data_IF_684272118514
#
_entry.id   IF_684272118514
#
_cell.length_a   1.000
_cell.length_b   1.000
_cell.length_c   1.000
_cell.angle_alpha   90.00
_cell.angle_beta   90.00
_cell.angle_gamma   90.00
#
_symmetry.space_group_name_H-M   'P 1'
#
loop_
_entity.id
_entity.type
_entity.pdbx_description
1 polymer ?
#
# COMPACT_ATOMS: atom_id res chain seq x y z
N UNK A 1 17.62 -20.95 -25.08
CA UNK A 1 16.87 -19.84 -24.57
C UNK A 1 16.14 -19.21 -23.45
N UNK A 2 15.53 -20.29 -22.98
CA UNK A 2 14.46 -19.97 -21.87
C UNK A 2 14.61 -19.63 -20.07
N UNK A 3 15.83 -19.34 -20.15
CA UNK A 3 15.83 -19.58 -18.16
C UNK A 3 15.40 -18.33 -18.28
N UNK A 4 16.15 -17.10 -18.67
CA UNK A 4 16.02 -15.39 -17.98
C UNK A 4 14.52 -15.26 -18.14
N UNK A 5 13.27 -15.55 -18.56
CA UNK A 5 12.09 -15.17 -18.29
C UNK A 5 11.53 -15.88 -16.94
N UNK A 6 12.16 -16.55 -16.53
CA UNK A 6 12.01 -17.53 -15.34
C UNK A 6 12.45 -16.42 -13.98
N UNK A 7 13.76 -16.06 -14.04
CA UNK A 7 14.39 -15.12 -12.93
C UNK A 7 13.87 -14.03 -13.40
N UNK A 8 13.33 -13.12 -14.22
CA UNK A 8 13.05 -11.72 -14.16
C UNK A 8 11.28 -12.14 -12.79
N UNK A 9 10.60 -12.91 -13.87
CA UNK A 9 9.42 -13.17 -13.13
C UNK A 9 9.58 -13.49 -11.70
N UNK A 10 10.54 -13.94 -11.54
CA UNK A 10 10.52 -14.55 -9.58
C UNK A 10 11.69 -13.42 -8.79
N UNK A 11 12.29 -12.17 -9.71
CA UNK A 11 12.61 -11.03 -8.56
C UNK A 11 11.51 -10.00 -8.80
N UNK A 12 10.66 -9.62 -10.14
CA UNK A 12 9.04 -9.15 -9.85
C UNK A 12 8.30 -9.24 -9.03
N UNK A 13 8.18 -10.43 -8.92
CA UNK A 13 7.32 -11.01 -7.54
C UNK A 13 8.26 -10.57 -6.33
N UNK A 14 9.66 -10.88 -5.87
CA UNK A 14 9.91 -10.63 -4.58
C UNK A 14 9.68 -9.19 -4.72
N UNK A 15 10.63 -8.58 -5.13
CA UNK A 15 10.45 -6.82 -5.16
C UNK A 15 9.12 -6.63 -4.84
N UNK A 16 7.94 -6.88 -6.07
CA UNK A 16 6.46 -6.70 -5.50
C UNK A 16 6.21 -7.10 -4.09
N UNK A 17 6.00 -7.71 -3.10
CA UNK A 17 5.42 -8.60 -2.14
C UNK A 17 6.95 -7.74 -1.03
N UNK A 18 7.83 -7.02 -1.24
CA UNK A 18 9.19 -6.37 -0.41
C UNK A 18 8.42 -5.06 -0.07
N UNK A 19 7.62 -4.51 -1.79
CA UNK A 19 7.06 -3.22 -1.28
C UNK A 19 5.52 -3.21 -1.05
N UNK A 20 4.86 -3.82 -1.27
CA UNK A 20 4.01 -4.75 -0.33
C UNK A 20 4.10 -4.58 1.01
N UNK A 21 4.78 -4.88 1.83
CA UNK A 21 5.13 -4.78 2.98
C UNK A 21 5.62 -3.75 3.61
N UNK A 22 6.63 -3.24 2.62
CA UNK A 22 7.04 -1.66 2.78
C UNK A 22 5.55 -0.64 3.25
N UNK A 23 4.67 -0.44 2.42
CA UNK A 23 3.71 -0.33 2.10
C UNK A 23 2.82 0.13 3.35
N UNK A 24 2.64 -1.93 3.82
CA UNK A 24 2.10 -1.73 5.10
C UNK A 24 2.34 -1.50 6.30
N UNK A 25 3.85 -1.29 6.13
CA UNK A 25 4.41 -0.66 7.30
C UNK A 25 4.17 0.90 7.43
N UNK A 26 4.05 1.30 6.37
CA UNK A 26 4.20 2.85 6.18
C UNK A 26 3.01 3.30 6.45
N UNK A 27 1.68 2.91 6.49
CA UNK A 27 0.33 2.93 6.94
C UNK A 27 0.51 2.72 8.44
N UNK A 28 0.87 1.76 9.30
CA UNK A 28 1.19 1.63 10.52
C UNK A 28 1.80 2.90 11.19
N UNK A 29 2.63 3.32 10.43
CA UNK A 29 3.54 4.58 10.86
C UNK A 29 2.40 5.53 10.35
N UNK A 30 1.79 5.65 9.50
CA UNK A 30 1.03 7.03 9.39
C UNK A 30 0.07 7.29 10.47
N UNK A 31 -0.59 5.73 11.13
CA UNK A 31 -1.33 6.01 12.32
C UNK A 31 -0.88 6.20 13.85
N UNK A 32 0.05 5.77 13.62
CA UNK A 32 1.06 6.29 14.98
C UNK A 32 1.12 7.46 14.73
N UNK A 33 1.63 8.76 13.47
CA UNK A 33 1.87 9.81 13.12
C UNK A 33 0.83 10.61 13.58
N UNK A 34 -0.76 10.22 13.37
CA UNK A 34 -1.99 10.65 13.63
C UNK A 34 -1.75 10.88 14.82
N UNK A 35 -1.66 10.05 15.30
CA UNK A 35 -2.32 9.85 17.32
C UNK A 35 -1.35 10.68 17.91
N UNK A 36 -0.41 11.07 17.11
CA UNK A 36 0.65 12.35 18.07
C UNK A 36 -0.09 13.51 18.35
N UNK A 37 -0.64 13.93 17.55
CA UNK A 37 -1.46 14.87 17.91
C UNK A 37 -2.43 15.01 18.23
N UNK A 38 -3.35 14.05 18.55
CA UNK A 38 -4.35 13.67 19.12
C UNK A 38 -4.38 13.26 20.50
N UNK A 39 -3.05 12.70 21.02
CA UNK A 39 -2.88 12.76 22.33
C UNK A 39 -1.77 13.66 23.26
N UNK A 40 -0.84 14.62 22.12
CA UNK A 40 0.29 15.39 22.17
C UNK A 40 0.17 16.71 21.73
N UNK A 41 1.22 17.39 21.03
CA UNK A 41 1.29 18.50 20.54
C UNK A 41 0.79 18.89 19.29
N UNK A 42 -0.15 19.34 18.56
CA UNK A 42 -1.07 19.42 17.83
C UNK A 42 0.06 20.08 16.59
N UNK A 43 1.15 20.90 16.57
CA UNK A 43 1.95 21.03 15.78
C UNK A 43 2.64 19.31 14.78
N UNK A 44 2.77 18.58 15.58
CA UNK A 44 2.72 16.75 15.06
C UNK A 44 1.92 17.07 13.69
N UNK A 45 0.90 16.91 13.66
CA UNK A 45 0.10 17.14 11.98
C UNK A 45 1.24 17.17 10.87
N UNK A 46 2.27 18.12 10.88
CA UNK A 46 2.74 18.66 9.96
C UNK A 46 3.93 17.24 9.49
N UNK A 47 4.01 16.43 10.65
CA UNK A 47 4.90 15.28 10.62
C UNK A 47 4.18 13.92 9.42
N UNK A 48 2.85 14.22 9.90
CA UNK A 48 1.39 13.11 9.60
C UNK A 48 1.55 13.31 7.82
N UNK A 49 1.10 14.76 7.72
CA UNK A 49 1.02 15.12 6.67
C UNK A 49 2.13 15.33 5.57
N UNK A 50 3.38 14.72 6.29
CA UNK A 50 4.57 15.28 5.19
C UNK A 50 5.21 13.48 4.65
N UNK A 51 4.85 12.85 5.61
CA UNK A 51 5.39 11.24 5.90
C UNK A 51 4.82 10.78 4.59
N UNK A 52 3.36 10.94 4.18
CA UNK A 52 2.80 10.72 3.42
C UNK A 52 2.76 10.80 1.79
N UNK A 53 3.79 12.17 1.51
CA UNK A 53 4.31 11.90 0.20
C UNK A 53 6.05 10.72 -0.07
N UNK A 54 6.12 10.11 1.18
CA UNK A 54 7.72 9.39 0.87
C UNK A 54 6.52 8.38 0.40
N UNK A 55 5.42 7.70 0.45
CA UNK A 55 5.41 6.49 0.10
C UNK A 55 4.14 6.34 -0.21
N UNK A 56 3.23 7.35 -0.69
CA UNK A 56 2.20 7.26 -1.59
C UNK A 56 1.95 6.74 -3.13
N UNK A 57 3.55 6.90 -3.24
CA UNK A 57 3.93 6.75 -4.48
C UNK A 57 4.48 4.57 -5.19
N UNK A 58 4.19 4.53 -3.76
CA UNK A 58 4.92 2.84 -3.93
C UNK A 58 3.46 1.79 -4.60
N UNK A 59 2.41 2.04 -4.45
CA UNK A 59 1.43 1.75 -5.44
C UNK A 59 1.56 1.59 -6.61
N UNK A 60 1.87 2.57 -7.11
CA UNK A 60 2.80 3.09 -8.76
C UNK A 60 3.45 2.60 -9.34
N UNK A 61 4.35 2.10 -8.04
CA UNK A 61 5.80 2.04 -8.56
C UNK A 61 5.45 -0.21 -8.57
N UNK A 62 4.70 -0.36 -8.06
CA UNK A 62 4.00 -2.16 -7.69
C UNK A 62 3.07 -2.19 -8.73
N UNK A 63 2.61 -0.85 -9.13
CA UNK A 63 1.38 -1.46 -10.45
C UNK A 63 2.45 -1.89 -11.52
N UNK A 64 3.44 -0.66 -12.10
CA UNK A 64 4.51 -0.64 -13.04
C UNK A 64 4.95 -1.82 -13.10
N UNK A 65 5.72 -2.41 -11.97
CA UNK A 65 6.16 -3.81 -11.55
C UNK A 65 5.30 -4.95 -12.16
N UNK A 66 4.07 -5.25 -11.84
CA UNK A 66 2.60 -5.92 -11.93
C UNK A 66 2.36 -6.03 -13.50
N UNK A 67 2.59 -4.77 -13.91
CA UNK A 67 2.34 -4.58 -15.65
C UNK A 67 3.75 -5.68 -16.12
N UNK A 68 4.80 -5.05 -15.72
CA UNK A 68 5.79 -5.31 -16.84
C UNK A 68 6.35 -6.59 -16.22
N UNK A 69 6.36 -6.72 -14.83
CA UNK A 69 6.36 -8.56 -14.44
C UNK A 69 5.33 -9.46 -15.07
N UNK A 70 4.20 -9.00 -15.59
CA UNK A 70 3.12 -9.32 -16.20
C UNK A 70 2.38 -10.81 -15.11
N UNK A 71 2.33 -10.42 -13.82
CA UNK A 71 1.68 -10.85 -12.72
C UNK A 71 0.60 -11.15 -12.72
N UNK A 72 0.51 -12.46 -12.26
CA UNK A 72 -0.72 -13.10 -12.85
C UNK A 72 -1.82 -13.19 -11.28
N UNK A 73 -3.42 -13.77 -11.47
CA UNK A 73 -4.10 -13.45 -10.24
C UNK A 73 -4.34 -12.43 -9.74
N UNK A 74 -4.58 -11.40 -11.02
CA UNK A 74 -5.06 -9.94 -10.95
C UNK A 74 -4.15 -9.29 -10.05
N UNK A 75 -3.15 -9.43 -9.56
CA UNK A 75 -1.75 -8.54 -8.67
C UNK A 75 -1.35 -7.44 -8.80
N UNK A 76 -1.54 -7.36 -10.56
CA UNK A 76 -0.99 -6.31 -11.18
C UNK A 76 -2.18 -5.44 -11.23
N UNK A 77 -3.08 -5.39 -10.52
CA UNK A 77 -4.32 -4.63 -10.85
C UNK A 77 -5.11 -4.32 -9.01
N UNK A 78 -4.15 -4.98 -8.55
CA UNK A 78 -4.79 -4.51 -6.57
C UNK A 78 -4.25 -2.81 -6.26
N UNK A 79 -2.78 -2.76 -7.27
CA UNK A 79 -2.37 -1.70 -6.47
C UNK A 79 -3.33 -0.02 -7.20
N UNK A 80 -4.22 -0.54 -8.12
CA UNK A 80 -4.97 0.56 -8.13
C UNK A 80 -6.38 1.00 -7.53
N UNK A 81 -6.77 -0.34 -6.95
CA UNK A 81 -7.55 -0.05 -5.55
C UNK A 81 -6.57 0.78 -4.46
N UNK A 82 -5.54 0.40 -4.05
CA UNK A 82 -5.00 1.23 -3.49
C UNK A 82 -4.61 2.58 -3.52
N UNK A 83 -4.71 3.37 -4.74
CA UNK A 83 -4.48 4.26 -5.44
C UNK A 83 -5.66 4.79 -5.09
N UNK A 84 -6.95 4.12 -5.20
CA UNK A 84 -7.88 4.73 -5.51
C UNK A 84 -8.52 5.11 -3.77
N UNK A 85 -7.91 4.12 -2.85
CA UNK A 85 -8.11 4.94 -1.33
C UNK A 85 -7.01 5.67 -0.34
N UNK A 86 -5.82 5.68 -1.49
CA UNK A 86 -5.26 6.95 -1.15
C UNK A 86 -5.67 8.29 -1.89
N UNK A 87 -6.10 8.58 -3.06
CA UNK A 87 -6.90 10.09 -3.64
C UNK A 87 -8.36 9.59 -2.46
N UNK A 88 -9.13 9.02 -2.42
CA UNK A 88 -10.04 9.01 -1.04
C UNK A 88 -9.45 9.93 0.23
N UNK A 89 -8.03 9.00 0.25
CA UNK A 89 -7.38 9.89 2.11
C UNK A 89 -7.32 11.55 1.51
N UNK A 90 -6.87 11.75 0.58
CA UNK A 90 -6.81 13.01 -0.09
C UNK A 90 -7.79 13.94 0.15
N UNK A 91 -8.82 13.08 -0.49
CA UNK A 91 -9.82 14.23 -0.52
C UNK A 91 -11.02 14.48 0.71
N UNK A 92 -10.78 13.66 1.89
CA UNK A 92 -11.59 13.21 2.78
C UNK A 92 -10.28 14.22 3.94
N UNK A 93 -8.91 13.82 3.94
CA UNK A 93 -8.42 15.49 4.65
C UNK A 93 -8.46 16.38 4.36
N UNK A 94 -8.84 16.87 3.15
CA UNK A 94 -9.19 18.45 2.66
C UNK A 94 -10.53 18.74 3.29
N UNK A 95 -11.63 18.88 3.65
CA UNK A 95 -12.56 18.29 3.92
C UNK A 95 -13.59 19.17 2.69
N UNK A 96 -13.68 18.53 1.50
CA UNK A 96 -13.70 19.26 0.34
C UNK A 96 -15.52 19.34 0.41
N UNK A 97 -16.19 18.20 1.60
CA UNK A 97 -17.41 17.91 1.55
C UNK A 97 -17.53 18.70 3.15
N UNK A 98 -17.23 18.91 3.91
CA UNK A 98 -17.17 19.40 5.39
C UNK A 98 -17.15 17.86 6.02
N UNK A 99 -16.89 18.57 7.38
CA UNK A 99 -16.57 17.64 8.56
C UNK A 99 -17.52 16.05 8.65
N UNK A 100 -18.37 15.88 7.77
CA UNK A 100 -18.91 14.60 7.81
C UNK A 100 -18.14 13.69 6.97
N UNK A 101 -17.81 14.22 5.89
CA UNK A 101 -16.57 13.68 4.83
C UNK A 101 -15.19 13.16 5.47
N UNK A 102 -14.68 14.40 6.77
CA UNK A 102 -13.40 14.19 6.92
C UNK A 102 -14.03 13.13 8.58
N UNK A 103 -14.91 12.71 8.25
CA UNK A 103 -15.12 11.60 9.69
C UNK A 103 -14.76 10.16 8.93
N UNK A 104 -14.82 9.91 7.47
CA UNK A 104 -14.69 8.67 7.02
C UNK A 104 -13.29 8.73 6.85
N UNK A 105 -12.42 9.65 6.97
CA UNK A 105 -10.70 9.55 6.79
C UNK A 105 -10.53 8.36 7.47
N UNK A 106 -10.41 8.26 8.54
CA UNK A 106 -10.14 7.17 9.25
C UNK A 106 -10.84 5.96 9.20
N UNK A 107 -11.73 5.78 8.37
CA UNK A 107 -12.39 4.08 8.06
C UNK A 107 -11.70 4.10 6.82
N UNK A 108 -11.42 4.79 5.75
CA UNK A 108 -10.94 4.52 4.73
C UNK A 108 -9.17 4.35 4.83
N UNK A 109 -8.77 4.85 5.78
CA UNK A 109 -7.69 4.19 6.10
C UNK A 109 -7.00 3.06 6.72
N UNK A 110 -7.96 2.38 7.51
CA UNK A 110 -8.84 1.20 8.13
C UNK A 110 -8.50 0.22 7.03
N UNK A 111 -9.58 0.69 5.60
CA UNK A 111 -9.67 -0.03 5.14
C UNK A 111 -8.37 -0.32 3.95
N UNK A 112 -8.08 1.04 3.25
CA UNK A 112 -6.60 1.05 2.96
C UNK A 112 -5.42 0.06 3.43
N UNK A 113 -5.02 0.09 5.18
CA UNK A 113 -4.62 -1.12 5.54
C UNK A 113 -4.73 -2.33 5.54
N UNK A 114 -6.40 -2.91 5.56
CA UNK A 114 -6.54 -4.09 5.56
C UNK A 114 -6.62 -4.39 4.31
N UNK A 115 -6.44 -3.94 3.34
CA UNK A 115 -5.98 -4.37 1.70
C UNK A 115 -4.47 -4.28 1.79
N UNK A 116 -4.06 -3.43 1.98
CA UNK A 116 -2.58 -3.89 1.48
C UNK A 116 -2.41 -4.64 2.09
N UNK A 117 -2.62 -5.17 3.49
CA UNK A 117 -2.39 -6.30 4.41
C UNK A 117 -3.00 -8.03 3.41
N UNK A 118 -4.00 -7.60 2.40
CA UNK A 118 -4.68 -8.80 1.78
C UNK A 118 -3.21 -8.70 0.15
N UNK A 119 -2.95 -7.49 -0.34
CA UNK A 119 -2.23 -8.00 -1.16
C UNK A 119 -0.82 -8.12 -1.10
N UNK A 120 -0.20 -7.77 0.57
CA UNK A 120 1.35 -8.19 0.94
C UNK A 120 0.95 -9.67 0.94
N UNK A 121 0.18 -10.13 1.82
CA UNK A 121 0.01 -11.31 1.81
C UNK A 121 -0.03 -12.62 0.65
N UNK A 122 -1.15 -11.89 -0.60
CA UNK A 122 -1.26 -12.62 -1.70
C UNK A 122 0.49 -12.60 -2.59
N UNK A 123 0.75 -11.64 -2.37
CA UNK A 123 2.02 -11.27 -3.21
C UNK A 123 3.06 -12.28 -2.43
N UNK A 124 3.52 -12.37 -1.07
CA UNK A 124 4.23 -13.46 -0.70
C UNK A 124 4.33 -14.65 -0.84
N UNK A 125 2.65 -15.05 -0.92
CA UNK A 125 2.53 -16.42 -1.13
C UNK A 125 3.23 -17.22 -2.83
N UNK A 126 3.32 -15.99 -3.57
CA UNK A 126 4.14 -16.33 -5.46
C UNK A 126 5.33 -16.74 -5.14
N UNK A 127 6.12 -15.97 -4.04
CA UNK A 127 7.25 -15.76 -3.96
C UNK A 127 7.75 -16.73 -3.08
N UNK A 128 6.76 -17.57 -1.71
CA UNK A 128 7.06 -18.82 -1.09
C UNK A 128 6.17 -19.97 -1.15
N UNK A 129 6.25 -20.25 -2.48
CA UNK A 129 5.68 -21.26 -2.61
C UNK A 129 5.63 -22.61 -1.27
N UNK A 130 4.71 -22.29 -1.28
CA UNK A 130 4.20 -23.68 -0.18
C UNK A 130 4.96 -24.88 -0.27
N UNK A 131 5.91 -25.10 0.71
CA UNK A 131 6.84 -26.69 1.08
C UNK A 131 5.60 -27.73 1.01
N UNK A 132 4.38 -27.55 1.36
CA UNK A 132 3.56 -28.89 1.78
C UNK A 132 3.03 -29.72 0.33
N UNK A 133 3.72 -29.46 -0.99
CA UNK A 133 3.35 -30.25 -1.99
C UNK A 133 4.56 -30.94 -2.73
N UNK A 134 4.82 -32.25 -1.67
CA UNK A 134 5.90 -33.19 -1.89
C UNK A 134 5.23 -34.24 -1.75
#
# INVERSE_FOLDING_TARGET
METKKSTYSFLACWVYAVLAWLFVASIMIQFILAGLPIFGDTANWDQHATFVHMFQYIPVVMLLIGLIGKLKNGLRWWPLGLLAFIALQYWTAHMIFGQAAAALHPLIAALLFFFSIKVAKKASRIVLPDRRRV
#
